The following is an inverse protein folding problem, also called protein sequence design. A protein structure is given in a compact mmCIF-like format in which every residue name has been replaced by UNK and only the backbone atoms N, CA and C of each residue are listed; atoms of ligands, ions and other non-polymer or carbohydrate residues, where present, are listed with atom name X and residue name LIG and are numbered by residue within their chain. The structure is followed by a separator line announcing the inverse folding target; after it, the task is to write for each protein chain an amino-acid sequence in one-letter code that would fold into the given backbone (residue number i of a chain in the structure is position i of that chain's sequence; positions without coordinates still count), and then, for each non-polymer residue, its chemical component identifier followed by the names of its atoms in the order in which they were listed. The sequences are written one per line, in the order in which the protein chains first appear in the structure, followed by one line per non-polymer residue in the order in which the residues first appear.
data_IF_695681385003
#
_entry.id   IF_695681385003
#
_cell.length_a   1.000
_cell.length_b   1.000
_cell.length_c   1.000
_cell.angle_alpha   90.00
_cell.angle_beta   90.00
_cell.angle_gamma   90.00
#
_symmetry.space_group_name_H-M   'P 1'
#
loop_
_entity.id
_entity.type
_entity.pdbx_description
1 polymer ?
#
# COMPACT_ATOMS: atom_id res chain seq x y z
N UNK A 1 -0.92 -14.19 8.12
CA UNK A 1 -1.49 -14.55 9.62
C UNK A 1 -1.64 -15.68 10.17
N UNK A 2 -1.45 -16.78 8.96
CA UNK A 2 -1.23 -18.26 9.90
C UNK A 2 -0.04 -18.77 9.87
N UNK A 3 1.13 -18.07 9.34
CA UNK A 3 2.39 -18.43 9.69
C UNK A 3 3.10 -18.46 11.10
N UNK A 4 4.11 -19.86 11.06
CA UNK A 4 4.46 -20.20 12.42
C UNK A 4 5.22 -18.79 13.40
N UNK A 5 5.53 -18.10 12.88
CA UNK A 5 6.30 -17.09 13.69
C UNK A 5 5.92 -15.96 13.43
N UNK A 6 4.65 -15.46 13.64
CA UNK A 6 3.66 -14.48 13.51
C UNK A 6 4.24 -13.03 13.89
N UNK A 7 5.38 -13.74 14.77
CA UNK A 7 5.92 -11.94 15.91
C UNK A 7 6.83 -11.31 14.52
N UNK A 8 7.60 -11.66 14.11
CA UNK A 8 8.56 -11.36 13.40
C UNK A 8 7.85 -10.96 12.41
N UNK A 9 6.61 -11.17 11.37
CA UNK A 9 5.75 -9.61 10.63
C UNK A 9 4.84 -9.54 11.64
N UNK A 10 4.98 -9.02 12.30
CA UNK A 10 3.83 -7.84 13.37
C UNK A 10 3.76 -6.25 12.12
N UNK A 11 5.33 -6.21 12.29
CA UNK A 11 5.28 -4.61 11.37
C UNK A 11 4.77 -4.77 10.00
N UNK A 12 5.15 -5.99 8.82
CA UNK A 12 4.30 -6.59 7.79
C UNK A 12 2.73 -6.32 7.93
N UNK A 13 2.52 -7.28 8.62
CA UNK A 13 0.74 -6.92 9.19
C UNK A 13 0.22 -6.03 9.26
N UNK A 14 0.67 -4.86 10.50
CA UNK A 14 0.37 -3.84 10.51
C UNK A 14 -0.03 -3.00 9.41
N UNK A 15 1.38 -2.79 8.56
CA UNK A 15 1.15 -2.06 7.29
C UNK A 15 0.43 -2.72 6.06
N UNK A 16 0.19 -3.41 6.19
CA UNK A 16 -0.80 -4.52 5.23
C UNK A 16 -2.48 -4.79 5.46
N UNK A 17 -2.50 -3.80 6.59
CA UNK A 17 -3.67 -3.63 6.86
C UNK A 17 -3.89 -1.80 7.06
N UNK A 18 -3.35 -1.25 7.21
CA UNK A 18 -3.16 0.85 6.46
C UNK A 18 -2.80 0.53 5.13
N UNK A 19 -2.29 -0.14 4.47
CA UNK A 19 -2.12 -0.27 3.42
C UNK A 19 -3.62 -0.29 2.21
N UNK A 20 -4.07 -1.60 2.93
CA UNK A 20 -5.68 -2.01 2.33
C UNK A 20 -6.61 -1.12 2.33
N UNK A 21 -6.79 -0.06 3.62
CA UNK A 21 -7.76 0.73 4.12
C UNK A 21 -7.27 1.68 3.36
N UNK A 22 -5.98 2.58 3.32
CA UNK A 22 -5.57 3.59 2.54
C UNK A 22 -5.89 3.37 0.52
N UNK A 23 -5.76 2.74 0.33
CA UNK A 23 -5.97 1.47 -1.13
C UNK A 23 -7.33 1.98 -1.31
N UNK A 24 -8.21 1.17 -0.52
CA UNK A 24 -9.53 1.09 -0.62
C UNK A 24 -10.43 2.56 -0.53
N UNK A 25 -9.73 3.81 0.54
CA UNK A 25 -9.92 5.37 0.10
C UNK A 25 -9.54 5.86 -0.76
N UNK A 26 -8.29 6.16 -1.28
CA UNK A 26 -7.90 6.56 -2.70
C UNK A 26 -8.55 6.06 -3.74
N UNK A 27 -9.05 4.75 -3.69
CA UNK A 27 -9.72 3.86 -5.36
C UNK A 27 -11.47 4.74 -4.87
N UNK A 28 -11.90 4.74 -3.84
CA UNK A 28 -12.98 5.43 -4.09
C UNK A 28 -13.07 6.88 -3.87
N UNK A 29 -12.00 7.78 -3.54
CA UNK A 29 -12.23 8.94 -3.36
C UNK A 29 -11.60 9.36 -5.24
N UNK A 30 -10.90 8.53 -5.93
CA UNK A 30 -11.08 8.54 -7.59
C UNK A 30 -12.19 8.46 -8.35
N UNK A 31 -12.97 7.38 -7.53
CA UNK A 31 -14.10 6.97 -8.65
C UNK A 31 -14.83 8.06 -8.19
N UNK A 32 -14.99 9.15 -7.53
CA UNK A 32 -15.96 9.87 -6.98
C UNK A 32 -15.73 11.54 -7.12
N UNK A 33 -14.48 11.27 -7.74
CA UNK A 33 -13.92 12.65 -8.53
C UNK A 33 -13.81 13.95 -7.05
N UNK A 34 -13.42 12.90 -6.14
CA UNK A 34 -12.73 13.61 -4.80
C UNK A 34 -12.12 15.18 -5.20
N UNK A 35 -12.40 16.43 -4.33
CA UNK A 35 -11.52 17.42 -4.38
C UNK A 35 -10.13 17.15 -3.46
N UNK A 36 -10.22 16.53 -3.10
CA UNK A 36 -8.77 15.52 -2.36
C UNK A 36 -8.20 14.45 -2.50
N UNK A 37 -8.37 14.24 -4.07
CA UNK A 37 -7.48 12.90 -4.56
C UNK A 37 -6.46 13.15 -4.62
N UNK A 38 -5.63 14.20 -4.78
CA UNK A 38 -4.47 14.43 -4.78
C UNK A 38 -3.53 13.86 -3.51
N UNK A 39 -4.38 14.70 -2.46
CA UNK A 39 -3.06 14.42 -1.18
C UNK A 39 -3.98 13.14 -0.73
N UNK A 40 -4.96 12.22 -0.86
CA UNK A 40 -5.21 11.37 -0.30
C UNK A 40 -4.53 10.00 -1.28
N UNK A 41 -3.96 10.29 -2.67
CA UNK A 41 -3.49 9.88 -3.46
C UNK A 41 -1.57 9.55 -3.26
N UNK A 42 -1.16 11.15 -2.76
CA UNK A 42 0.25 11.01 -2.09
C UNK A 42 0.24 10.48 -0.75
N UNK A 43 -1.28 10.49 0.04
CA UNK A 43 -0.35 9.45 1.07
C UNK A 43 -0.35 7.87 0.69
N UNK A 44 -1.36 7.78 0.27
CA UNK A 44 -1.41 6.40 -0.46
C UNK A 44 0.11 5.63 -1.25
N UNK A 45 0.45 6.74 -1.73
CA UNK A 45 1.72 6.01 -2.33
C UNK A 45 2.89 6.28 -1.09
N UNK A 46 2.87 6.81 -0.18
CA UNK A 46 3.74 6.72 1.04
C UNK A 46 3.44 5.24 1.70
N UNK A 47 2.34 4.84 2.42
CA UNK A 47 1.99 3.78 2.77
C UNK A 47 1.99 2.65 1.42
N UNK A 48 1.50 2.58 0.52
CA UNK A 48 2.14 1.47 -0.43
C UNK A 48 3.55 1.51 -0.42
N UNK A 49 4.64 2.16 -0.58
CA UNK A 49 6.33 1.97 -0.34
C UNK A 49 6.55 1.61 1.03
N UNK A 50 5.75 1.87 1.42
CA UNK A 50 6.25 1.48 2.93
C UNK A 50 5.46 -0.03 3.54
N UNK A 51 4.59 -0.38 3.14
CA UNK A 51 4.02 -1.54 2.89
C UNK A 51 5.12 -2.79 1.99
N UNK A 52 5.06 -2.14 0.59
CA UNK A 52 6.04 -2.74 -0.29
C UNK A 52 7.76 -2.95 0.13
N UNK A 53 8.03 -2.05 0.83
CA UNK A 53 9.45 -2.37 1.99
C UNK A 53 9.55 -3.33 2.29
N UNK A 54 8.37 -3.16 3.38
CA UNK A 54 8.43 -4.32 4.51
C UNK A 54 8.63 -5.65 3.81
N UNK A 55 7.37 -6.03 3.20
CA UNK A 55 6.47 -6.92 2.64
C UNK A 55 8.40 -7.78 1.86
N UNK A 56 8.75 -6.95 0.96
CA UNK A 56 10.24 -7.17 0.42
C UNK A 56 10.98 -8.08 1.46
N UNK A 57 11.18 -7.70 2.39
CA UNK A 57 11.89 -8.40 3.57
C UNK A 57 11.60 -10.21 3.90
N UNK A 58 10.75 -10.38 3.15
CA UNK A 58 10.17 -11.83 3.22
C UNK A 58 10.06 -12.50 2.33
N UNK A 59 10.55 -13.91 2.32
CA UNK A 59 11.06 -14.91 1.30
C UNK A 59 9.48 -15.63 0.66
N UNK A 60 8.02 -15.00 1.50
CA UNK A 60 7.13 -16.21 1.12
C UNK A 60 6.76 -15.48 -0.27
N UNK A 61 6.19 -16.70 -0.57
CA UNK A 61 5.34 -15.68 -2.10
C UNK A 61 4.58 -14.79 -2.07
N UNK A 62 3.52 -15.22 -1.20
CA UNK A 62 2.41 -13.73 -0.75
C UNK A 62 3.51 -12.70 -0.28
N UNK A 63 4.01 -12.71 0.41
CA UNK A 63 4.54 -11.44 0.77
C UNK A 63 5.25 -10.88 -0.33
N UNK A 64 6.28 -11.29 -1.76
CA UNK A 64 6.63 -10.66 -2.84
C UNK A 64 5.91 -10.34 -3.59
N UNK A 65 4.48 -11.38 -3.72
CA UNK A 65 3.52 -10.73 -4.20
C UNK A 65 2.85 -9.41 -3.62
N UNK A 66 2.54 -9.29 -2.86
CA UNK A 66 1.92 -8.00 -2.08
C UNK A 66 3.17 -6.69 -2.21
N UNK A 67 4.83 -7.10 -2.18
CA UNK A 67 5.41 -6.15 -2.38
C UNK A 67 5.20 -5.23 -3.54
N UNK A 68 5.24 -6.28 -4.75
CA UNK A 68 5.48 -6.06 -5.92
C UNK A 68 3.86 -5.56 -6.41
N UNK A 69 3.27 -5.59 -6.17
CA UNK A 69 1.63 -4.89 -5.86
C UNK A 69 1.48 -3.50 -5.38
N UNK A 70 2.13 -3.26 -3.98
CA UNK A 70 2.15 -2.10 -3.25
C UNK A 70 3.04 -1.46 -3.60
N UNK A 71 4.41 -1.53 -4.23
CA UNK A 71 5.10 -0.93 -5.39
C UNK A 71 4.96 -0.23 -6.53
N UNK A 72 3.69 -1.20 -7.54
CA UNK A 72 2.92 -0.64 -8.49
C UNK A 72 2.00 0.38 -7.71
N UNK A 73 1.22 -0.01 -6.88
CA UNK A 73 0.31 1.29 -6.29
C UNK A 73 0.77 2.34 -5.81
N UNK A 74 2.06 2.26 -5.56
CA UNK A 74 2.54 3.45 -4.49
C UNK A 74 3.44 4.31 -6.10
N UNK A 75 3.17 3.80 -7.53
CA UNK A 75 4.16 4.68 -8.20
C UNK A 75 2.73 5.09 -8.89
N UNK A 76 1.61 4.79 -9.09
CA UNK A 76 0.76 4.47 -9.99
C UNK A 76 -0.01 5.92 -9.34
N UNK A 77 0.07 5.76 -8.02
CA UNK A 77 -0.82 7.22 -6.65
C UNK A 77 0.24 8.31 -7.12
N UNK A 78 1.38 7.97 -7.03
CA UNK A 78 2.48 9.27 -7.43
C UNK A 78 2.06 9.89 -8.72
N UNK A 79 1.95 9.20 -9.64
CA UNK A 79 1.13 9.85 -11.14
C UNK A 79 -0.13 10.49 -10.75
N UNK A 80 -1.23 9.64 -9.67
CA UNK A 80 -2.44 10.51 -9.80
C UNK A 80 -2.54 11.68 -9.02
N UNK A 81 -1.28 11.50 -7.88
CA UNK A 81 -1.21 12.94 -7.01
C UNK A 81 -0.36 14.07 -7.90
N UNK A 82 0.15 14.03 -8.96
CA UNK A 82 1.07 14.84 -9.73
C UNK A 82 0.14 15.49 -11.12
N UNK A 83 -1.02 14.54 -11.24
CA UNK A 83 -1.72 15.34 -12.31
C UNK A 83 -2.65 16.49 -12.06
N UNK A 84 -2.21 17.74 -13.09
CA UNK A 84 -2.62 18.76 -12.97
C UNK A 84 -4.04 18.90 -12.62
#
# INVERSE_FOLDING_TARGET
LQEQDVKMMARCIALDMDCAAICQLAAAAMARGSEHVKAICSLCADICQSCGDECAKHDMEHCQQCAKACHQCAQECRTMAAMA
#
